data_IF_205127492231
#
_entry.id   IF_205127492231
#
_cell.length_a   1.000
_cell.length_b   1.000
_cell.length_c   1.000
_cell.angle_alpha   90.00
_cell.angle_beta   90.00
_cell.angle_gamma   90.00
#
_symmetry.space_group_name_H-M   'P 1'
#
loop_
_entity.id
_entity.type
_entity.pdbx_description
1 polymer ?
#
# COMPACT_ATOMS: atom_id res chain seq x y z
N UNK A 1 12.25 -16.70 47.03
CA UNK A 1 12.27 -15.27 47.55
C UNK A 1 13.39 -14.45 46.89
N UNK A 2 13.48 -13.94 45.69
CA UNK A 2 12.78 -13.68 44.82
C UNK A 2 14.13 -13.07 43.68
N UNK A 3 13.62 -13.30 42.15
CA UNK A 3 14.65 -12.94 41.00
C UNK A 3 13.30 -12.13 40.38
N UNK A 4 12.93 -10.84 40.37
CA UNK A 4 12.60 -9.77 39.68
C UNK A 4 12.66 -10.09 38.17
N UNK A 5 11.49 -10.38 37.04
CA UNK A 5 11.78 -10.11 35.94
C UNK A 5 10.74 -9.01 35.51
N UNK A 6 11.67 -7.67 35.07
CA UNK A 6 11.04 -6.56 34.59
C UNK A 6 10.61 -6.63 33.49
N UNK A 7 9.16 -6.15 33.25
CA UNK A 7 8.85 -5.59 31.76
C UNK A 7 9.86 -5.50 30.77
N UNK A 8 9.27 -6.33 29.70
CA UNK A 8 9.24 -5.77 27.87
C UNK A 8 7.88 -5.50 27.32
N UNK A 9 7.35 -4.23 27.84
CA UNK A 9 6.54 -4.11 26.96
C UNK A 9 6.75 -3.62 25.01
N UNK A 10 6.91 -4.91 24.57
CA UNK A 10 6.39 -4.77 22.86
C UNK A 10 5.64 -4.08 22.99
N UNK A 11 5.78 -2.72 22.37
CA UNK A 11 5.57 -1.73 21.55
C UNK A 11 4.87 -1.76 20.53
N UNK A 12 4.25 -2.65 20.53
CA UNK A 12 3.08 -2.92 18.74
C UNK A 12 3.24 -1.68 18.04
N UNK A 13 4.10 -1.21 17.20
CA UNK A 13 3.69 -0.31 16.11
C UNK A 13 2.44 -0.53 15.14
N UNK A 14 1.69 0.04 15.84
CA UNK A 14 0.58 -0.22 14.80
C UNK A 14 0.53 -0.14 13.46
N UNK A 15 0.13 -1.21 12.75
CA UNK A 15 0.48 -1.03 11.52
C UNK A 15 -1.39 -0.34 11.36
N UNK A 16 -1.23 0.45 10.02
CA UNK A 16 -2.72 0.87 10.57
C UNK A 16 -3.69 -0.39 9.87
N UNK A 17 -4.46 -0.35 10.75
CA UNK A 17 -5.05 -1.52 10.40
C UNK A 17 -5.61 -1.48 8.98
N UNK A 18 -5.94 -2.95 7.95
CA UNK A 18 -6.34 -2.80 7.09
C UNK A 18 -7.90 -2.43 7.56
N UNK A 19 -8.56 -1.64 6.35
CA UNK A 19 -9.48 -1.04 6.65
C UNK A 19 -10.70 -1.76 6.92
N UNK A 20 -11.58 -1.81 7.94
CA UNK A 20 -12.62 -2.48 8.76
C UNK A 20 -13.47 -3.10 7.39
N UNK A 21 -13.49 -3.98 7.91
CA UNK A 21 -14.12 -5.40 6.87
C UNK A 21 -15.21 -4.88 6.42
N UNK A 22 -15.39 -4.67 4.72
CA UNK A 22 -16.57 -4.08 4.48
C UNK A 22 -16.01 -2.70 3.72
N UNK A 23 -15.00 -1.84 3.82
CA UNK A 23 -14.93 -0.87 3.13
C UNK A 23 -13.63 -0.99 1.94
N UNK A 24 -14.53 -0.29 0.86
CA UNK A 24 -13.63 -0.54 -0.52
C UNK A 24 -12.31 0.29 -0.41
N UNK A 25 -10.80 -0.78 -1.05
CA UNK A 25 -9.83 0.07 -1.13
C UNK A 25 -10.08 1.32 -1.53
N UNK A 26 -9.42 2.39 -1.56
CA UNK A 26 -9.29 3.59 -2.50
C UNK A 26 -7.91 3.85 -2.71
N UNK A 27 -7.76 4.53 -3.55
CA UNK A 27 -6.69 4.98 -4.49
C UNK A 27 -6.50 6.55 -4.69
N UNK A 28 -5.96 7.05 -4.95
CA UNK A 28 -5.69 8.54 -5.36
C UNK A 28 -4.50 9.07 -5.95
N UNK A 29 -5.45 10.14 -6.89
CA UNK A 29 -4.16 10.54 -7.77
C UNK A 29 -2.72 10.65 -7.55
N UNK A 30 -1.63 10.04 -7.80
CA UNK A 30 -0.38 10.14 -7.47
C UNK A 30 -0.24 12.13 -7.22
N UNK A 31 0.63 12.71 -6.15
CA UNK A 31 0.55 13.98 -5.48
C UNK A 31 2.14 14.01 -6.00
N UNK A 32 2.52 15.27 -6.33
CA UNK A 32 3.64 15.90 -6.78
C UNK A 32 4.27 16.28 -5.63
N UNK A 33 5.53 16.58 -4.43
CA UNK A 33 6.20 17.17 -3.47
C UNK A 33 8.00 17.36 -4.50
N UNK A 34 8.52 18.92 -4.84
CA UNK A 34 9.84 18.98 -5.04
C UNK A 34 10.39 18.11 -6.41
N UNK A 35 9.35 18.06 -7.04
CA UNK A 35 9.68 17.07 -8.78
C UNK A 35 9.20 15.57 -8.14
N UNK A 36 9.48 14.91 -6.84
CA UNK A 36 9.06 13.92 -6.69
C UNK A 36 7.57 13.21 -7.17
N UNK A 37 7.19 12.44 -7.30
CA UNK A 37 5.62 11.34 -7.45
C UNK A 37 5.40 10.37 -5.84
N UNK A 38 4.24 11.01 -5.37
CA UNK A 38 3.84 10.00 -4.21
C UNK A 38 2.55 9.68 -4.30
N UNK A 39 2.37 8.05 -3.94
CA UNK A 39 1.11 7.64 -3.45
C UNK A 39 0.86 8.16 -2.08
N UNK A 40 -0.76 8.00 -1.76
CA UNK A 40 -1.38 8.46 -0.99
C UNK A 40 -2.17 7.51 -0.24
N UNK A 41 -1.88 7.06 1.02
CA UNK A 41 -3.38 6.54 1.53
C UNK A 41 -4.28 7.63 2.08
N UNK A 42 -5.45 7.83 2.44
CA UNK A 42 -6.27 8.34 3.51
C UNK A 42 -7.09 7.64 4.66
N UNK A 43 -7.54 8.31 6.04
CA UNK A 43 -8.27 7.78 6.44
C UNK A 43 -9.94 8.08 6.18
N UNK A 44 -10.83 7.57 6.48
CA UNK A 44 -12.42 7.87 6.36
C UNK A 44 -12.53 9.08 6.10
N UNK A 45 -11.92 10.16 6.88
CA UNK A 45 -12.03 11.37 6.71
C UNK A 45 -11.31 12.20 5.50
N UNK A 46 -10.75 11.82 4.55
CA UNK A 46 -10.05 12.26 3.64
C UNK A 46 -8.74 12.89 3.98
N UNK A 47 -7.61 12.13 5.67
CA UNK A 47 -6.85 13.13 6.20
C UNK A 47 -5.75 12.01 5.15
N UNK A 48 -4.61 12.63 5.16
CA UNK A 48 -3.57 11.67 4.44
C UNK A 48 -2.74 10.77 5.76
N UNK A 49 -2.53 9.86 5.61
CA UNK A 49 -2.11 9.07 6.91
C UNK A 49 -0.54 8.30 6.10
N UNK A 50 -0.44 8.29 5.02
CA UNK A 50 0.27 8.05 5.08
C UNK A 50 1.43 8.03 3.13
N UNK A 51 1.66 8.51 3.22
CA UNK A 51 2.64 8.54 1.57
C UNK A 51 4.25 7.70 1.19
N UNK A 52 3.92 7.26 -0.04
CA UNK A 52 5.26 6.71 -0.29
C UNK A 52 5.40 7.31 -1.85
N UNK A 53 6.90 6.88 -2.06
CA UNK A 53 7.18 7.68 -3.77
C UNK A 53 6.99 6.51 -4.55
N UNK A 54 6.97 7.00 -5.93
CA UNK A 54 7.27 6.26 -7.17
C UNK A 54 7.96 5.65 -6.96
N UNK A 55 9.43 6.47 -6.90
CA UNK A 55 10.66 5.52 -6.65
C UNK A 55 10.72 5.21 -5.47
N UNK A 56 11.44 3.66 -5.40
CA UNK A 56 12.14 3.63 -4.45
C UNK A 56 13.14 3.85 -3.85
N UNK A 57 14.04 4.26 -4.69
CA UNK A 57 15.63 4.87 -4.79
C UNK A 57 15.18 6.18 -3.97
N UNK A 58 14.11 6.65 -3.77
CA UNK A 58 13.90 8.31 -2.90
C UNK A 58 14.59 8.34 -1.40
N UNK A 59 15.65 8.53 -1.17
CA UNK A 59 15.76 8.85 -0.12
C UNK A 59 14.41 8.54 1.27
N UNK A 60 14.87 7.90 2.59
CA UNK A 60 14.02 7.78 3.55
C UNK A 60 13.41 9.49 3.78
N UNK A 61 14.51 10.26 4.45
CA UNK A 61 14.34 11.54 4.94
C UNK A 61 13.60 12.63 4.33
N UNK A 62 13.68 12.47 2.66
CA UNK A 62 12.71 13.39 1.94
C UNK A 62 11.90 12.84 1.74
N UNK A 63 11.45 11.20 2.05
CA UNK A 63 9.80 11.17 1.75
C UNK A 63 9.31 11.49 2.91
N UNK A 64 9.95 11.29 4.18
CA UNK A 64 9.14 11.88 5.59
C UNK A 64 8.80 12.90 5.73
N UNK A 65 9.82 13.88 5.13
CA UNK A 65 9.65 15.32 4.73
C UNK A 65 7.88 16.32 3.60
N UNK A 66 8.79 15.15 2.32
CA UNK A 66 7.40 15.14 1.57
C UNK A 66 6.14 15.12 1.79
N UNK A 67 6.04 13.27 2.87
CA UNK A 67 4.80 13.09 3.18
C UNK A 67 4.50 14.42 4.45
N UNK A 68 4.93 14.70 4.87
CA UNK A 68 4.19 15.78 6.03
C UNK A 68 3.91 16.91 5.14
N UNK A 69 4.27 17.58 4.25
CA UNK A 69 4.34 19.08 3.54
C UNK A 69 3.26 18.40 2.70
N UNK A 70 2.84 16.96 2.01
CA UNK A 70 1.47 16.54 1.25
C UNK A 70 0.41 16.68 2.03
N UNK A 71 0.24 15.64 3.62
CA UNK A 71 -0.35 16.22 4.33
C UNK A 71 -1.05 17.24 4.89
N UNK A 72 0.05 18.05 4.90
CA UNK A 72 -0.60 19.43 5.34
C UNK A 72 -1.23 20.43 4.04
N UNK A 73 -1.24 19.94 2.97
CA UNK A 73 -1.81 20.43 1.74
C UNK A 73 -3.33 19.64 1.62
N UNK A 74 -2.94 18.71 1.68
CA UNK A 74 -4.53 17.78 1.92
C UNK A 74 -4.87 17.22 0.83
N UNK A 75 -5.81 16.38 0.21
CA UNK A 75 -6.44 16.07 -0.94
C UNK A 75 -7.55 16.87 -1.59
N UNK A 76 -6.87 17.71 -2.60
CA UNK A 76 -7.89 18.19 -3.48
C UNK A 76 -9.80 17.96 -3.36
N UNK A 77 -10.31 18.70 -2.92
CA UNK A 77 -11.87 18.18 -2.95
C UNK A 77 -12.27 17.79 -4.15
N UNK A 78 -12.29 18.44 -5.57
CA UNK A 78 -11.85 18.01 -6.76
C UNK A 78 -12.09 16.44 -7.20
N UNK A 79 -11.57 15.96 -6.14
CA UNK A 79 -10.90 14.60 -7.15
C UNK A 79 -11.66 13.63 -6.43
N UNK A 80 -11.88 12.75 -6.58
CA UNK A 80 -12.81 11.28 -6.41
C UNK A 80 -11.54 9.80 -6.34
N UNK A 81 -11.74 9.46 -5.79
CA UNK A 81 -10.38 8.33 -5.28
C UNK A 81 -11.41 7.25 -6.16
N UNK A 82 -10.26 6.45 -7.28
CA UNK A 82 -10.66 5.40 -7.35
C UNK A 82 -10.78 4.35 -6.63
N UNK A 83 -12.17 3.36 -6.84
CA UNK A 83 -12.51 2.14 -5.43
C UNK A 83 -12.51 0.97 -6.06
N UNK A 84 -11.89 0.66 -5.05
CA UNK A 84 -11.67 -1.26 -5.57
C UNK A 84 -13.03 -1.67 -6.17
N UNK A 85 -13.05 -2.39 -7.19
CA UNK A 85 -13.83 -3.28 -7.84
C UNK A 85 -14.03 -5.02 -7.11
N UNK A 86 -14.85 -5.76 -6.68
CA UNK A 86 -14.86 -6.60 -5.72
C UNK A 86 -14.43 -6.50 -4.39
N UNK A 87 -13.92 -7.79 -3.63
CA UNK A 87 -13.02 -7.96 -2.52
C UNK A 87 -11.76 -7.75 -2.55
N UNK A 88 -11.10 -7.33 -2.05
CA UNK A 88 -9.39 -6.84 -2.26
C UNK A 88 -8.77 -8.41 -2.15
N UNK A 89 -9.15 -9.20 -0.81
CA UNK A 89 -8.90 -10.48 -0.78
C UNK A 89 -8.57 -11.62 -1.89
N UNK A 90 -9.28 -11.26 -3.00
CA UNK A 90 -9.69 -11.99 -3.86
C UNK A 90 -8.49 -11.99 -4.51
N UNK A 91 -7.74 -10.63 -4.70
CA UNK A 91 -6.77 -10.38 -5.52
C UNK A 91 -5.24 -11.01 -4.82
N UNK A 92 -5.41 -12.24 -4.23
CA UNK A 92 -4.51 -12.02 -3.13
C UNK A 92 -4.75 -13.84 -3.05
N UNK A 93 -5.16 -14.57 -3.27
CA UNK A 93 -5.71 -15.87 -2.64
C UNK A 93 -4.16 -16.61 -2.72
N UNK A 94 -4.82 -17.80 -1.69
CA UNK A 94 -3.75 -18.45 -1.05
C UNK A 94 -2.76 -19.34 -1.66
N UNK A 95 -3.18 -19.59 -3.08
CA UNK A 95 -2.84 -19.93 -4.13
C UNK A 95 -1.56 -19.20 -5.32
N UNK A 96 -1.55 -17.94 -4.75
CA UNK A 96 -0.29 -17.46 -4.74
C UNK A 96 0.97 -17.19 -3.90
N UNK A 97 0.41 -17.54 -2.66
CA UNK A 97 1.89 -17.91 -2.08
C UNK A 97 2.69 -18.94 -2.89
N UNK A 98 3.87 -18.98 -2.98
CA UNK A 98 4.64 -19.58 -4.08
C UNK A 98 4.90 -20.81 -3.20
N UNK A 99 4.79 -22.17 -4.04
CA UNK A 99 4.52 -23.27 -3.36
C UNK A 99 6.09 -23.80 -2.36
N UNK A 100 7.57 -23.39 -3.16
CA UNK A 100 8.35 -23.49 -2.03
C UNK A 100 8.53 -22.56 -0.92
N UNK A 101 7.47 -21.66 -0.75
CA UNK A 101 7.21 -20.89 0.46
C UNK A 101 6.98 -21.36 1.60
N UNK A 102 5.96 -22.39 1.45
CA UNK A 102 5.63 -23.26 2.53
C UNK A 102 6.44 -24.51 3.17
N UNK A 103 7.44 -25.22 2.56
CA UNK A 103 8.13 -26.15 3.55
C UNK A 103 9.09 -25.32 4.14
N UNK A 104 9.66 -23.79 3.45
CA UNK A 104 11.00 -23.17 3.53
C UNK A 104 10.04 -22.13 4.93
N UNK A 105 9.08 -22.50 5.63
CA UNK A 105 8.24 -21.67 6.38
C UNK A 105 8.84 -20.25 6.21
N UNK A 106 8.47 -19.66 4.89
CA UNK A 106 8.81 -18.13 4.30
C UNK A 106 7.92 -17.34 4.93
N UNK A 107 8.01 -16.87 6.02
CA UNK A 107 6.70 -15.58 6.30
C UNK A 107 7.41 -13.85 6.08
N UNK A 108 6.89 -12.97 6.36
CA UNK A 108 7.19 -11.60 5.70
C UNK A 108 6.32 -11.11 5.65
N UNK A 109 6.59 -9.50 5.67
CA UNK A 109 5.74 -8.20 4.93
C UNK A 109 6.16 -7.78 3.86
N UNK A 110 5.48 -7.49 2.53
CA UNK A 110 5.96 -6.98 1.24
C UNK A 110 4.55 -5.63 1.63
N UNK A 111 5.21 -4.43 1.51
CA UNK A 111 5.08 -3.08 1.06
C UNK A 111 5.07 -3.08 -0.66
N UNK A 112 4.10 -2.46 -1.01
CA UNK A 112 4.35 -1.84 -2.65
C UNK A 112 3.43 -0.74 -2.82
N UNK A 113 3.91 -0.34 -3.74
CA UNK A 113 2.92 0.76 -4.36
C UNK A 113 2.75 0.12 -5.97
N UNK A 114 2.14 0.79 -6.48
CA UNK A 114 1.42 0.27 -7.54
C UNK A 114 0.47 1.63 -8.31
N UNK A 115 0.94 1.54 -9.82
CA UNK A 115 -0.20 2.60 -10.31
C UNK A 115 -1.02 2.22 -11.14
N UNK A 116 -2.59 2.99 -11.47
CA UNK A 116 -3.65 2.86 -11.47
C UNK A 116 -4.10 3.40 -12.89
N UNK A 117 -4.60 2.65 -14.39
CA UNK A 117 -4.97 3.68 -15.61
C UNK A 117 -5.97 4.24 -14.77
N UNK A 118 -6.28 5.34 -16.37
CA UNK A 118 -7.45 5.76 -16.33
C UNK A 118 -8.77 5.12 -16.50
N UNK A 119 -8.15 3.84 -16.81
CA UNK A 119 -9.48 2.86 -17.38
C UNK A 119 -9.80 1.81 -16.10
N UNK A 120 -8.92 2.49 -14.78
CA UNK A 120 -8.82 1.39 -13.76
C UNK A 120 -8.26 0.11 -13.50
N UNK A 121 -7.29 -0.19 -14.36
CA UNK A 121 -6.07 -1.51 -14.13
C UNK A 121 -5.51 -0.85 -13.32
N UNK A 122 -4.56 -1.53 -12.97
CA UNK A 122 -3.04 -2.09 -12.36
C UNK A 122 -2.45 -1.80 -13.45
N UNK A 123 -1.52 -1.00 -13.76
CA UNK A 123 -0.24 -1.41 -14.69
C UNK A 123 1.45 -1.29 -14.69
N UNK A 124 1.65 -0.44 -13.01
CA UNK A 124 3.15 -0.55 -12.66
C UNK A 124 2.73 -0.78 -11.27
N UNK A 125 4.18 -1.47 -10.53
CA UNK A 125 4.12 -1.78 -9.53
C UNK A 125 5.51 -2.11 -8.84
N UNK A 126 5.90 -1.33 -7.87
CA UNK A 126 7.29 -1.47 -7.23
C UNK A 126 7.13 -1.65 -5.73
N UNK A 127 8.50 -2.21 -5.09
CA UNK A 127 8.16 -2.81 -4.42
C UNK A 127 8.88 -1.73 -3.08
N UNK A 128 7.97 -1.01 -1.90
CA UNK A 128 8.66 0.01 -1.11
C UNK A 128 9.71 -0.88 0.17
N UNK A 129 9.04 -1.72 1.12
CA UNK A 129 10.01 -2.97 2.26
C UNK A 129 9.43 -3.83 1.31
N UNK A 130 10.39 -4.67 1.15
CA UNK A 130 10.85 -6.15 0.52
C UNK A 130 10.21 -6.54 1.98
N UNK A 131 10.30 -8.23 1.86
CA UNK A 131 10.11 -9.07 2.58
C UNK A 131 11.53 -9.39 3.18
N UNK A 132 12.58 -9.19 2.53
CA UNK A 132 13.70 -10.03 2.30
C UNK A 132 13.43 -11.05 1.92
N UNK A 133 12.47 -11.76 1.07
CA UNK A 133 12.26 -12.85 0.60
C UNK A 133 11.79 -12.73 -0.90
N UNK A 134 13.31 -12.70 -2.06
CA UNK A 134 12.37 -11.83 -4.00
C UNK A 134 11.42 -12.55 -4.29
N UNK A 135 10.97 -13.91 -4.08
CA UNK A 135 9.50 -14.62 -4.47
C UNK A 135 8.75 -13.76 -3.68
N UNK A 136 8.57 -13.46 -2.53
CA UNK A 136 7.51 -13.09 -2.17
C UNK A 136 7.02 -11.78 -2.20
N UNK A 137 8.39 -11.17 -2.59
CA UNK A 137 8.42 -9.15 -3.19
C UNK A 137 7.32 -9.63 -4.87
N UNK A 138 8.17 -10.87 -5.53
CA UNK A 138 7.83 -10.89 -6.99
C UNK A 138 6.11 -11.09 -7.27
N UNK A 139 5.76 -12.38 -6.08
CA UNK A 139 4.45 -12.72 -6.00
C UNK A 139 3.54 -11.50 -5.49
N UNK A 140 3.95 -10.34 -4.70
CA UNK A 140 2.57 -9.09 -4.37
C UNK A 140 2.41 -8.60 -5.52
N UNK A 141 3.68 -8.16 -6.66
CA UNK A 141 3.22 -7.56 -7.24
C UNK A 141 2.34 -7.96 -8.41
N UNK A 142 2.83 -9.22 -8.95
CA UNK A 142 2.37 -10.08 -9.85
C UNK A 142 0.51 -10.10 -9.55
N UNK A 143 0.13 -10.36 -8.25
CA UNK A 143 -1.16 -10.40 -8.08
C UNK A 143 -1.84 -9.46 -8.41
N UNK A 144 -0.91 -8.07 -7.83
CA UNK A 144 -1.49 -6.95 -7.92
C UNK A 144 -2.17 -6.68 -9.48
N UNK A 145 -0.48 -6.39 -10.24
CA UNK A 145 -1.20 -6.31 -11.70
C UNK A 145 -2.13 -7.54 -12.64
N UNK A 146 -2.06 -8.18 -11.92
CA UNK A 146 -2.73 -9.33 -12.75
C UNK A 146 -4.90 -9.26 -12.32
N UNK A 147 -4.98 -9.10 -10.86
CA UNK A 147 -6.20 -8.46 -10.40
C UNK A 147 -7.10 -7.53 -10.15
N UNK A 148 -5.96 -6.84 -10.02
CA UNK A 148 -6.56 -5.05 -9.39
C UNK A 148 -7.22 -4.80 -9.74
N UNK A 149 -8.27 -4.21 -9.93
CA UNK A 149 -9.23 -3.77 -10.46
C UNK A 149 -10.03 -2.77 -10.02
N UNK A 150 -10.57 -1.35 -10.15
CA UNK A 150 -11.41 0.11 -9.64
C UNK A 150 -12.06 0.33 -10.92
N UNK A 151 -12.99 0.98 -10.17
CA UNK A 151 -13.54 1.94 -11.10
C UNK A 151 -12.25 3.60 -11.13
N UNK A 152 -11.94 4.11 -11.46
CA UNK A 152 -11.08 4.67 -11.76
C UNK A 152 -11.49 6.03 -10.76
N UNK A 153 -10.09 6.40 -10.50
CA UNK A 153 -10.01 8.25 -9.92
C UNK A 153 -10.64 9.10 -11.01
N UNK A 154 -10.89 10.09 -10.37
CA UNK A 154 -11.09 11.33 -11.35
C UNK A 154 -11.02 12.47 -10.58
N UNK A 155 -10.64 13.46 -11.77
CA UNK A 155 -10.64 14.86 -11.20
C UNK A 155 -11.29 15.75 -12.11
N UNK A 156 -12.29 16.92 -11.62
CA UNK A 156 -13.46 17.36 -11.96
C UNK A 156 -13.86 16.62 -13.32
N UNK A 157 -14.45 15.23 -12.61
CA UNK A 157 -15.73 14.89 -13.45
C UNK A 157 -14.60 13.90 -14.42
N UNK A 158 -13.26 14.20 -14.77
CA UNK A 158 -12.40 13.24 -16.30
C UNK A 158 -11.83 12.18 -14.91
N UNK A 159 -11.58 11.39 -15.91
CA UNK A 159 -10.59 10.24 -15.20
C UNK A 159 -9.20 10.35 -15.24
N UNK A 160 -8.61 10.09 -13.93
CA UNK A 160 -7.05 10.28 -14.27
C UNK A 160 -6.40 9.13 -13.57
N UNK A 161 -5.34 9.39 -14.00
CA UNK A 161 -4.08 8.16 -13.22
C UNK A 161 -4.31 8.03 -11.80
N UNK A 162 -4.23 6.85 -10.70
CA UNK A 162 -4.12 6.77 -9.73
C UNK A 162 -3.02 5.99 -8.82
N UNK A 163 -2.76 6.05 -7.63
CA UNK A 163 -1.38 4.98 -7.48
C UNK A 163 -2.29 4.79 -5.78
N UNK A 164 -1.86 3.60 -5.51
CA UNK A 164 -2.42 2.98 -4.48
C UNK A 164 -0.99 2.05 -3.30
N UNK A 165 -1.10 2.17 -2.36
CA UNK A 165 -0.11 0.97 -1.44
C UNK A 165 -0.84 0.01 -0.92
N UNK A 166 -0.14 -0.94 -1.18
CA UNK A 166 -0.92 -1.90 -0.16
C UNK A 166 0.56 -2.47 0.46
N UNK A 167 -0.10 -3.28 1.90
CA UNK A 167 0.55 -4.19 2.57
C UNK A 167 0.54 -5.64 2.69
N UNK A 168 1.16 -6.78 1.83
CA UNK A 168 1.17 -8.00 2.14
C UNK A 168 1.77 -8.72 3.49
N UNK A 169 0.88 -9.10 4.24
CA UNK A 169 1.49 -10.45 5.28
C UNK A 169 1.49 -11.78 4.80
N UNK A 170 2.83 -12.38 4.57
CA UNK A 170 2.64 -13.56 4.56
C UNK A 170 2.59 -14.57 5.76
N UNK A 171 2.24 -15.35 6.09
CA UNK A 171 2.39 -15.94 7.67
C UNK A 171 2.74 -17.21 6.54
N UNK A 172 3.83 -18.09 7.78
CA UNK A 172 4.06 -19.51 7.60
C UNK A 172 2.96 -20.19 8.92
N UNK A 173 2.03 -20.85 8.38
CA UNK A 173 1.24 -21.65 8.92
C UNK A 173 2.43 -23.50 9.32
#
# INVERSE_FOLDING_TARGET
MPALFMLGAAAAVLAPAPGASGEKLRAWPAMRHEGATYAVATDRRNRIISCLPLDPATDAARTKAACAAIAARGVPAAITPALAKGPTDEWFPSSDYPAMSIPEHSSGSVTIVYEIDERGAATHCMVQHSSGIARLDLAACAAVLKRARFTPASYQGKPVHAAAIATFEYDSE
#
